data_IF_815550388092
#
_entry.id   IF_815550388092
#
_cell.length_a   1.000
_cell.length_b   1.000
_cell.length_c   1.000
_cell.angle_alpha   90.00
_cell.angle_beta   90.00
_cell.angle_gamma   90.00
#
_symmetry.space_group_name_H-M   'P 1'
#
loop_
_entity.id
_entity.type
_entity.pdbx_description
1 polymer ?
#
# COMPACT_ATOMS: atom_id res chain seq x y z
N UNK A 1 -17.94 7.01 -4.61
CA UNK A 1 -16.73 6.55 -5.73
C UNK A 1 -15.89 6.26 -4.99
N UNK A 2 -14.60 6.29 -5.89
CA UNK A 2 -13.03 5.54 -5.94
C UNK A 2 -12.70 6.96 -5.12
N UNK A 3 -11.62 7.00 -4.32
CA UNK A 3 -11.08 7.90 -3.48
C UNK A 3 -10.00 8.37 -4.64
N UNK A 4 -8.91 7.59 -5.24
CA UNK A 4 -7.71 8.42 -6.42
C UNK A 4 -7.96 7.46 -7.28
N UNK A 5 -7.82 7.36 -8.73
CA UNK A 5 -8.11 6.48 -9.67
C UNK A 5 -7.42 7.22 -10.51
N UNK A 6 -6.02 6.24 -10.94
CA UNK A 6 -5.23 6.41 -11.66
C UNK A 6 -4.88 5.75 -13.05
N UNK A 7 -5.69 5.66 -14.24
CA UNK A 7 -5.88 5.45 -15.70
C UNK A 7 -4.98 5.49 -16.88
N UNK A 8 -4.48 4.76 -17.56
CA UNK A 8 -4.12 5.31 -18.65
C UNK A 8 -5.39 5.39 -19.78
N UNK A 9 -5.27 6.74 -20.76
CA UNK A 9 -6.02 6.61 -21.85
C UNK A 9 -5.15 5.60 -22.97
N UNK A 10 -6.31 5.75 -23.81
CA UNK A 10 -5.23 5.50 -25.65
C UNK A 10 -4.16 6.15 -25.95
N UNK A 11 -3.99 7.48 -25.18
CA UNK A 11 -3.35 8.98 -25.59
C UNK A 11 -2.29 8.79 -24.79
N UNK A 12 -2.03 8.09 -23.88
CA UNK A 12 -1.09 8.06 -22.80
C UNK A 12 -0.50 7.01 -22.62
N UNK A 13 0.73 6.70 -22.85
CA UNK A 13 1.45 5.37 -22.44
C UNK A 13 2.01 4.96 -21.12
N UNK A 14 1.90 6.30 -20.11
CA UNK A 14 2.31 6.07 -18.76
C UNK A 14 1.84 7.30 -17.60
N UNK A 15 1.10 6.48 -16.84
CA UNK A 15 0.93 8.09 -15.33
C UNK A 15 1.91 7.43 -14.42
N UNK A 16 2.68 8.76 -13.86
CA UNK A 16 3.41 8.19 -12.47
C UNK A 16 3.06 9.19 -11.69
N UNK A 17 2.41 8.95 -10.37
CA UNK A 17 1.76 9.58 -9.37
C UNK A 17 2.08 8.98 -7.76
N UNK A 18 2.76 9.70 -7.32
CA UNK A 18 3.56 9.88 -5.96
C UNK A 18 2.35 10.14 -4.88
N UNK A 19 1.62 9.35 -4.35
CA UNK A 19 0.31 9.26 -3.36
C UNK A 19 1.27 9.15 -2.17
N UNK A 20 1.35 10.17 -1.53
CA UNK A 20 1.59 9.81 0.61
C UNK A 20 1.28 10.87 1.13
N UNK A 21 1.19 10.18 2.19
CA UNK A 21 0.50 11.06 3.71
C UNK A 21 -0.73 11.51 3.38
N UNK A 22 -1.35 10.88 2.85
CA UNK A 22 -2.77 11.43 2.27
C UNK A 22 -4.08 10.51 3.30
N UNK A 23 -5.42 11.27 3.60
CA UNK A 23 -6.24 10.64 4.55
C UNK A 23 -7.42 10.03 3.86
N UNK A 24 -7.52 9.00 3.29
CA UNK A 24 -8.05 8.30 2.25
C UNK A 24 -9.35 7.46 2.77
N UNK A 25 -10.39 8.15 3.03
CA UNK A 25 -11.20 7.01 3.67
C UNK A 25 -13.26 7.85 2.97
N UNK A 26 -13.69 6.20 3.37
CA UNK A 26 -15.34 6.37 3.35
C UNK A 26 -15.60 6.67 2.03
N UNK A 27 -14.34 5.88 1.39
CA UNK A 27 -15.04 5.80 -0.68
C UNK A 27 -15.85 5.10 -0.41
N UNK A 28 -16.29 4.61 -2.16
CA UNK A 28 -17.73 3.22 -2.01
C UNK A 28 -16.82 2.51 -3.03
N UNK A 29 -16.07 2.80 -3.36
CA UNK A 29 -14.49 1.91 -3.67
C UNK A 29 -13.29 2.27 -3.15
N UNK A 30 -12.30 1.44 -4.24
CA UNK A 30 -10.95 1.50 -3.63
C UNK A 30 -10.68 2.71 -3.15
N UNK A 31 -10.04 3.26 -2.26
CA UNK A 31 -8.72 4.48 -1.98
C UNK A 31 -8.29 4.82 -2.97
N UNK A 32 -7.18 3.75 -3.60
CA UNK A 32 -6.46 4.26 -5.08
C UNK A 32 -6.55 2.70 -6.08
N UNK A 33 -7.57 3.19 -6.87
CA UNK A 33 -7.43 2.19 -7.70
C UNK A 33 -6.39 2.40 -9.11
N UNK A 34 -5.60 1.30 -9.42
CA UNK A 34 -4.76 1.46 -10.76
C UNK A 34 -5.25 0.78 -11.65
N UNK A 35 -5.33 1.50 -13.00
CA UNK A 35 -6.44 0.80 -14.26
C UNK A 35 -7.60 1.36 -13.90
N UNK A 36 -8.19 1.35 -12.90
CA UNK A 36 -10.02 1.59 -13.27
C UNK A 36 -10.92 0.50 -12.65
N UNK A 37 -10.09 -0.55 -12.56
CA UNK A 37 -10.56 -1.95 -13.19
C UNK A 37 -10.70 -2.88 -11.25
N UNK A 38 -10.36 -2.33 -10.54
CA UNK A 38 -10.18 -2.68 -9.57
C UNK A 38 -9.01 -3.17 -8.60
N UNK A 39 -9.01 -4.03 -7.49
CA UNK A 39 -7.97 -4.10 -7.15
C UNK A 39 -7.11 -4.78 -8.08
N UNK A 40 -5.93 -4.29 -8.23
CA UNK A 40 -4.92 -5.61 -8.99
C UNK A 40 -3.53 -6.06 -8.07
N UNK A 41 -4.12 -7.06 -8.33
CA UNK A 41 -2.94 -8.36 -7.40
C UNK A 41 -1.47 -8.34 -7.89
N UNK A 42 -0.79 -8.17 -6.81
CA UNK A 42 0.50 -8.74 -7.24
C UNK A 42 1.21 -9.71 -8.03
N UNK A 43 2.04 -9.58 -8.72
CA UNK A 43 2.61 -10.39 -9.52
C UNK A 43 4.20 -10.61 -8.89
N UNK A 44 4.54 -11.50 -9.80
CA UNK A 44 5.89 -12.22 -9.60
C UNK A 44 7.13 -11.03 -10.47
N UNK A 45 7.58 -10.49 -9.15
CA UNK A 45 9.03 -9.42 -9.82
C UNK A 45 8.37 -7.96 -10.26
N UNK A 46 6.93 -7.92 -9.84
CA UNK A 46 6.30 -6.58 -10.75
C UNK A 46 6.82 -6.03 -11.49
N UNK A 47 6.20 -6.84 -13.09
CA UNK A 47 6.62 -6.61 -14.61
C UNK A 47 5.84 -6.25 -14.90
N UNK A 48 4.30 -6.03 -14.39
CA UNK A 48 3.55 -5.22 -15.39
C UNK A 48 3.69 -4.28 -15.67
N UNK A 49 2.84 -3.85 -16.19
CA UNK A 49 2.64 -2.57 -17.59
C UNK A 49 1.32 -1.39 -16.94
N UNK A 50 1.10 -0.37 -16.61
CA UNK A 50 0.26 0.09 -16.37
C UNK A 50 0.48 1.34 -15.79
N UNK A 51 -0.41 2.32 -15.29
CA UNK A 51 -0.77 3.37 -14.24
C UNK A 51 0.32 3.33 -12.92
N UNK A 52 1.25 3.90 -12.75
CA UNK A 52 2.09 3.79 -11.20
C UNK A 52 2.73 2.12 -11.93
N UNK A 53 2.75 1.70 -12.88
CA UNK A 53 3.80 0.26 -13.21
C UNK A 53 3.18 -0.92 -12.30
N UNK A 54 1.97 -0.44 -12.33
CA UNK A 54 0.90 -1.42 -11.41
C UNK A 54 1.44 -1.80 -10.09
N UNK A 55 2.39 -1.10 -9.73
CA UNK A 55 2.99 -1.09 -8.51
C UNK A 55 2.69 -2.30 -7.19
N UNK A 56 3.12 -3.35 -6.94
CA UNK A 56 2.95 -3.95 -6.19
C UNK A 56 3.05 -3.64 -4.68
N UNK A 57 1.86 -4.03 -4.15
CA UNK A 57 1.71 -3.42 -2.96
C UNK A 57 2.11 -4.52 -1.55
N UNK A 58 2.25 -3.76 -0.29
CA UNK A 58 2.89 -4.83 0.72
C UNK A 58 1.67 -5.47 1.16
N UNK A 59 2.32 -6.70 2.09
CA UNK A 59 1.28 -7.60 3.00
C UNK A 59 2.00 -7.12 4.31
N UNK A 60 0.45 -6.78 4.79
CA UNK A 60 1.25 -6.82 6.51
C UNK A 60 0.69 -7.73 7.47
N UNK A 61 1.82 -8.84 7.85
CA UNK A 61 1.50 -10.04 8.61
C UNK A 61 1.19 -10.00 10.27
N UNK A 62 1.51 -8.64 10.63
CA UNK A 62 1.17 -8.47 12.26
C UNK A 62 0.94 -6.61 12.09
N UNK A 63 0.08 -6.63 13.23
CA UNK A 63 -0.41 -4.96 14.00
C UNK A 63 -0.15 -5.38 15.50
N UNK A 64 0.55 -5.29 15.98
CA UNK A 64 0.32 -5.04 18.03
C UNK A 64 0.57 -3.59 18.20
N UNK A 65 -1.05 -3.23 18.79
CA UNK A 65 -1.39 -1.74 19.36
C UNK A 65 -0.84 -1.23 20.87
N UNK A 66 -0.35 -2.24 21.39
CA UNK A 66 0.56 -1.91 22.60
C UNK A 66 1.48 -1.80 22.76
N UNK A 67 2.54 -1.86 21.54
CA UNK A 67 4.09 -2.19 21.15
C UNK A 67 4.07 -0.75 19.62
N UNK A 68 2.89 -0.61 19.45
CA UNK A 68 2.75 0.03 17.90
C UNK A 68 3.66 -0.49 17.06
N UNK A 69 3.87 -2.00 17.13
CA UNK A 69 4.76 -2.62 16.06
C UNK A 69 3.78 -3.45 14.85
N UNK A 70 4.37 -2.84 13.80
CA UNK A 70 3.74 -3.14 12.37
C UNK A 70 4.87 -4.39 11.66
N UNK A 71 4.68 -5.49 11.31
CA UNK A 71 5.46 -6.38 10.70
C UNK A 71 4.61 -6.59 9.44
N UNK A 72 5.47 -6.76 7.90
CA UNK A 72 5.15 -6.66 6.77
C UNK A 72 6.42 -7.68 5.41
N UNK A 73 5.70 -7.59 4.75
CA UNK A 73 7.10 -8.12 3.33
C UNK A 73 6.29 -7.01 2.27
N UNK A 74 7.12 -7.03 1.17
CA UNK A 74 6.63 -6.53 0.10
C UNK A 74 7.89 -7.47 -0.94
N UNK A 75 6.48 -8.18 -1.98
CA UNK A 75 7.39 -8.60 -3.06
C UNK A 75 7.13 -7.46 -4.06
N UNK A 76 8.17 -7.31 -4.96
CA UNK A 76 8.22 -6.45 -5.92
C UNK A 76 9.59 -6.62 -6.64
N UNK A 77 10.23 -5.36 -7.39
CA UNK A 77 11.71 -5.79 -8.59
C UNK A 77 12.25 -5.99 -7.24
N UNK A 78 13.92 -7.06 -7.60
CA UNK A 78 15.00 -7.46 -6.93
C UNK A 78 15.41 -6.27 -6.73
N UNK A 79 16.48 -6.25 -5.65
CA UNK A 79 17.57 -5.68 -5.16
C UNK A 79 16.75 -3.96 -5.47
N UNK A 80 15.74 -3.21 -4.97
CA UNK A 80 15.21 -2.11 -4.92
C UNK A 80 14.50 -1.64 -3.50
N UNK A 81 14.89 -0.55 -3.37
CA UNK A 81 14.73 0.39 -2.10
C UNK A 81 13.58 0.84 -2.51
N UNK A 82 12.56 0.57 -1.59
CA UNK A 82 10.80 1.08 -1.41
C UNK A 82 11.04 2.07 -0.25
N UNK A 83 9.65 2.75 -0.31
CA UNK A 83 9.13 3.22 1.00
C UNK A 83 7.53 2.71 1.13
N UNK A 84 7.75 2.15 2.28
CA UNK A 84 5.94 1.83 3.20
C UNK A 84 5.79 2.51 3.86
N UNK A 85 4.24 2.67 3.46
CA UNK A 85 3.89 3.78 4.57
C UNK A 85 2.72 3.12 5.07
N UNK A 86 2.27 3.26 6.26
CA UNK A 86 1.52 2.58 7.16
C UNK A 86 0.77 3.52 7.10
N UNK A 87 -0.55 2.63 7.34
CA UNK A 87 -2.18 3.66 7.83
C UNK A 87 -2.96 2.50 8.44
N UNK A 88 -4.19 3.58 9.19
CA UNK A 88 -4.71 2.66 9.89
C UNK A 88 -6.59 3.26 9.48
N UNK A 89 -7.52 2.70 9.36
CA UNK A 89 -9.01 3.01 9.64
C UNK A 89 -10.02 2.21 10.63
N UNK A 90 -10.73 2.68 10.67
CA UNK A 90 -11.45 2.03 11.56
C UNK A 90 -12.20 1.03 11.38
N UNK A 91 -12.65 0.69 9.94
CA UNK A 91 -13.19 -0.43 8.85
C UNK A 91 -12.49 -0.66 7.81
N UNK A 92 -12.59 -1.71 7.38
CA UNK A 92 -11.81 -1.96 6.01
C UNK A 92 -13.36 -2.02 4.65
N UNK A 93 -12.45 -1.22 3.59
CA UNK A 93 -13.37 -1.63 2.57
C UNK A 93 -14.17 -2.68 2.43
N UNK A 94 -15.06 -3.21 1.85
CA UNK A 94 -15.61 -4.08 1.30
C UNK A 94 -15.17 -5.14 0.07
N UNK A 95 -13.80 -4.23 -0.74
CA UNK A 95 -12.88 -5.67 -0.90
C UNK A 95 -12.12 -6.14 -0.60
N UNK A 96 -11.96 -5.40 1.09
CA UNK A 96 -10.88 -6.19 1.64
C UNK A 96 -9.31 -5.66 1.68
N UNK A 97 -9.37 -4.56 0.44
CA UNK A 97 -8.43 -3.82 0.38
C UNK A 97 -8.50 -2.08 0.71
N UNK A 98 -7.37 -1.58 1.66
CA UNK A 98 -7.70 -0.16 2.24
C UNK A 98 -9.08 -0.04 3.35
N UNK A 99 -8.92 1.45 3.01
CA UNK A 99 -8.11 2.27 2.81
C UNK A 99 -7.72 3.03 4.15
N UNK A 100 -6.92 4.00 3.93
CA UNK A 100 -6.16 5.02 4.54
C UNK A 100 -6.40 6.22 5.40
N UNK A 101 -7.25 6.06 6.53
CA UNK A 101 -7.31 7.23 7.20
C UNK A 101 -6.38 7.84 7.58
N UNK A 102 -5.81 7.29 8.79
CA UNK A 102 -4.56 7.98 9.06
C UNK A 102 -3.49 7.38 8.78
N UNK A 103 -2.42 8.27 8.78
CA UNK A 103 -1.02 8.01 8.84
C UNK A 103 -0.72 7.31 9.68
N UNK A 104 0.33 6.82 10.15
CA UNK A 104 0.84 6.04 11.40
C UNK A 104 2.18 6.46 10.95
N UNK A 105 3.00 5.99 10.22
CA UNK A 105 4.27 6.49 9.83
C UNK A 105 4.95 6.03 8.38
N UNK A 106 6.20 5.71 8.21
CA UNK A 106 6.84 4.94 7.07
C UNK A 106 7.95 4.14 7.31
N UNK A 107 8.54 3.13 6.76
CA UNK A 107 9.84 2.29 6.94
C UNK A 107 10.18 2.32 5.64
N UNK A 108 11.59 2.13 5.37
CA UNK A 108 12.17 2.10 4.16
C UNK A 108 12.55 0.20 4.01
N UNK A 109 12.14 -0.29 2.80
CA UNK A 109 12.38 -1.71 2.72
C UNK A 109 13.15 -1.86 1.61
N UNK A 110 14.25 -2.45 1.74
CA UNK A 110 15.20 -3.14 0.28
C UNK A 110 14.59 -4.43 0.05
N UNK A 111 14.10 -4.87 -1.07
CA UNK A 111 13.93 -6.36 -1.14
C UNK A 111 15.52 -6.69 -2.01
N UNK A 112 15.27 -8.35 -1.45
CA UNK A 112 16.73 -8.86 -1.61
C UNK A 112 17.07 -9.50 -3.66
N UNK A 113 17.64 -10.05 -3.52
CA UNK A 113 17.84 -10.82 -5.45
C UNK A 113 16.89 -11.89 -5.87
N UNK A 114 15.82 -12.12 -5.04
CA UNK A 114 14.67 -12.55 -4.65
C UNK A 114 13.69 -11.41 -4.92
N UNK A 115 13.72 -10.27 -5.06
CA UNK A 115 12.20 -9.47 -5.43
C UNK A 115 11.53 -9.43 -3.67
N UNK A 116 11.89 -9.90 -2.52
CA UNK A 116 11.48 -9.99 -0.97
C UNK A 116 12.41 -9.03 -0.33
N UNK A 117 11.44 -8.31 0.54
CA UNK A 117 11.57 -7.54 1.79
C UNK A 117 10.56 -7.54 2.68
N UNK A 118 11.43 -7.54 4.03
CA UNK A 118 10.72 -7.66 5.06
C UNK A 118 10.73 -6.45 6.02
N UNK A 119 9.72 -6.39 6.70
CA UNK A 119 9.98 -4.98 7.61
C UNK A 119 9.03 -5.27 9.11
N UNK A 120 9.66 -4.40 9.93
CA UNK A 120 9.08 -4.48 11.28
C UNK A 120 9.42 -2.56 11.90
N UNK A 121 8.54 -2.30 12.08
CA UNK A 121 8.55 -0.46 12.23
C UNK A 121 8.00 -0.41 13.43
N UNK A 122 7.92 0.37 14.48
CA UNK A 122 7.65 1.50 15.46
C UNK A 122 6.87 2.53 15.23
N UNK A 123 5.82 2.69 14.63
CA UNK A 123 4.94 3.61 14.28
C UNK A 123 4.55 4.78 15.12
N UNK A 124 4.59 5.84 14.74
CA UNK A 124 4.52 7.28 15.31
C UNK A 124 3.43 7.57 16.38
N UNK A 125 2.30 6.91 15.36
CA UNK A 125 0.86 6.87 16.09
C UNK A 125 0.35 5.88 16.42
N UNK A 126 -0.43 5.98 17.83
CA UNK A 126 -1.00 5.14 18.32
C UNK A 126 -2.53 4.34 17.00
N UNK A 127 -2.46 3.45 17.50
CA UNK A 127 -3.63 3.06 17.06
C UNK A 127 -4.35 1.68 17.95
N UNK A 128 -5.97 1.44 17.89
CA UNK A 128 -6.27 0.95 18.59
C UNK A 128 -6.32 -0.80 18.33
N UNK A 129 -6.72 -1.69 19.31
CA UNK A 129 -7.20 -2.66 18.83
C UNK A 129 -8.56 -3.05 18.23
N UNK A 130 -8.03 -3.83 16.84
CA UNK A 130 -9.01 -3.87 16.28
C UNK A 130 -9.49 -2.80 14.79
N UNK A 131 -8.53 -1.87 15.05
CA UNK A 131 -7.91 -1.17 14.08
C UNK A 131 -7.63 -1.73 12.93
N UNK A 132 -7.97 -1.40 11.50
CA UNK A 132 -7.52 -2.19 10.25
C UNK A 132 -6.36 -1.04 9.65
N UNK A 133 -5.13 -2.59 9.52
CA UNK A 133 -3.44 -1.83 9.64
C UNK A 133 -3.55 -2.05 8.00
N UNK A 134 -3.33 -0.90 7.11
CA UNK A 134 -3.19 -0.96 5.28
C UNK A 134 -1.69 -0.38 5.16
N UNK A 135 -1.23 -0.95 4.17
CA UNK A 135 0.08 -0.34 3.59
C UNK A 135 0.09 0.03 2.28
N UNK A 136 0.69 1.24 1.69
CA UNK A 136 1.06 1.19 0.25
C UNK A 136 2.60 1.18 0.60
N UNK A 137 2.98 1.13 -1.22
CA UNK A 137 4.46 0.58 -1.56
C UNK A 137 4.60 1.67 -2.05
N UNK A 138 6.09 2.82 -2.19
CA UNK A 138 5.85 3.70 -3.14
C UNK A 138 7.75 3.69 -3.77
N UNK A 139 7.93 2.89 -4.74
CA UNK A 139 9.21 2.69 -5.53
C UNK A 139 9.75 3.95 -5.91
N UNK A 140 11.56 3.81 -6.19
CA UNK A 140 12.53 5.08 -6.29
C UNK A 140 12.04 6.13 -7.64
N UNK A 141 10.80 5.93 -8.33
CA UNK A 141 10.32 6.20 -9.46
C UNK A 141 9.33 7.77 -8.74
N UNK A 142 9.01 6.74 -7.47
CA UNK A 142 7.79 7.75 -7.32
C UNK A 142 6.47 7.08 -7.59
N UNK A 143 6.57 5.78 -7.80
CA UNK A 143 4.99 4.96 -8.27
C UNK A 143 4.36 4.68 -7.50
N UNK A 144 3.29 4.89 -6.59
CA UNK A 144 2.83 4.70 -5.67
C UNK A 144 1.86 3.56 -5.92
N UNK A 145 1.68 2.20 -5.42
CA UNK A 145 0.72 1.22 -4.86
C UNK A 145 -0.40 1.28 -4.37
N UNK A 146 -1.75 0.45 -4.86
CA UNK A 146 -3.04 0.71 -4.35
C UNK A 146 -2.77 0.09 -2.76
N UNK A 147 -3.66 0.35 -1.93
CA UNK A 147 -3.46 -0.39 -0.49
C UNK A 147 -3.78 -1.95 -0.21
N UNK A 148 -2.90 -2.41 0.21
CA UNK A 148 -2.50 -3.57 1.21
C UNK A 148 -3.99 -4.25 1.55
N UNK A 149 -4.40 -5.61 1.42
CA UNK A 149 -5.45 -5.80 2.34
C UNK A 149 -5.30 -5.22 3.32
N UNK A 150 -6.57 -5.36 4.11
CA UNK A 150 -6.65 -5.21 5.90
C UNK A 150 -6.15 -6.25 6.87
N UNK A 151 -5.03 -5.73 7.82
CA UNK A 151 -5.11 -6.74 8.56
C UNK A 151 -5.34 -6.07 9.82
N UNK A 152 -6.65 -6.80 10.98
CA UNK A 152 -6.60 -6.14 12.33
C UNK A 152 -5.92 -6.40 12.76
N UNK A 153 -5.50 -5.10 14.07
CA UNK A 153 -4.74 -4.77 15.19
C UNK A 153 -4.86 -5.96 16.31
N UNK A 154 -4.05 -6.24 17.03
CA UNK A 154 -4.49 -6.93 17.90
C UNK A 154 -3.69 -5.97 19.33
#
# INVERSE_FOLDING_TARGET
GKGINLYTSIYTTAIRGTIRHNSIYSNTGLGIDLGNNGVTLNDTGDVDTGPNSLQNFPSITSATSSTRVVTGRLSSRANTKYTVEIYSSPTCDPSHFGEGKVYLGAVSVTTNGSGVGSFSVAVLSSFAVGSKITATAIDPAGNTSEFSACRAAN
#
